data_IF_558319772747
#
_entry.id   IF_558319772747
#
_cell.length_a   1.000
_cell.length_b   1.000
_cell.length_c   1.000
_cell.angle_alpha   90.00
_cell.angle_beta   90.00
_cell.angle_gamma   90.00
#
_symmetry.space_group_name_H-M   'P 1'
#
loop_
_entity.id
_entity.type
_entity.pdbx_description
1 polymer ?
#
# COMPACT_ATOMS: atom_id res chain seq x y z
N UNK A 1 11.17 24.47 -9.74
CA UNK A 1 10.98 23.43 -8.99
C UNK A 1 11.00 22.29 -9.54
N UNK A 2 11.85 21.36 -9.17
CA UNK A 2 11.10 19.86 -10.19
C UNK A 2 10.63 18.91 -9.06
N UNK A 3 9.76 18.64 -10.46
CA UNK A 3 8.06 18.20 -9.06
C UNK A 3 8.22 16.28 -9.30
N UNK A 4 9.62 16.09 -9.25
CA UNK A 4 9.71 15.02 -9.59
C UNK A 4 9.80 14.08 -8.37
N UNK A 5 9.27 12.76 -8.16
CA UNK A 5 9.13 11.71 -7.47
C UNK A 5 10.06 10.49 -7.70
N UNK A 6 10.58 10.35 -6.30
CA UNK A 6 11.50 8.89 -6.47
C UNK A 6 10.20 7.85 -6.19
N UNK A 7 10.72 6.59 -6.69
CA UNK A 7 9.73 5.62 -6.84
C UNK A 7 10.30 4.14 -6.45
N UNK A 8 9.83 3.52 -4.99
CA UNK A 8 10.73 2.23 -5.23
C UNK A 8 9.37 1.12 -5.36
N UNK A 9 9.97 -0.01 -5.92
CA UNK A 9 8.97 -0.80 -6.36
C UNK A 9 8.25 -0.56 -7.73
N UNK A 10 9.12 0.24 -8.23
CA UNK A 10 8.64 0.42 -9.43
C UNK A 10 7.93 -0.45 -10.40
N UNK A 11 8.28 -1.55 -10.81
CA UNK A 11 7.97 -2.65 -11.76
C UNK A 11 6.86 -3.30 -11.10
N UNK A 12 6.23 -3.07 -9.93
CA UNK A 12 5.40 -3.81 -9.32
C UNK A 12 3.82 -2.93 -10.26
N UNK A 13 2.80 -4.24 -9.55
CA UNK A 13 1.80 -3.52 -10.12
C UNK A 13 1.00 -2.34 -9.92
N UNK A 14 0.85 -1.89 -8.69
CA UNK A 14 0.94 -0.01 -8.22
C UNK A 14 1.96 0.80 -8.76
N UNK A 15 3.59 0.37 -9.21
CA UNK A 15 4.46 1.21 -8.81
C UNK A 15 3.84 1.66 -10.94
N UNK A 16 3.66 0.36 -11.89
CA UNK A 16 3.20 0.68 -12.88
C UNK A 16 2.75 1.72 -13.54
N UNK A 17 1.25 1.92 -12.92
CA UNK A 17 0.74 2.64 -12.80
C UNK A 17 0.79 4.21 -12.49
N UNK A 18 1.46 4.52 -11.68
CA UNK A 18 1.68 5.66 -10.92
C UNK A 18 3.12 6.04 -11.80
N UNK A 19 3.85 5.63 -12.11
CA UNK A 19 4.53 6.19 -13.43
C UNK A 19 3.94 6.40 -14.74
N UNK A 20 2.84 6.03 -14.85
CA UNK A 20 1.94 6.83 -15.89
C UNK A 20 1.46 8.16 -15.34
N UNK A 21 1.33 8.24 -14.18
CA UNK A 21 0.72 9.45 -13.34
C UNK A 21 1.53 10.66 -12.73
N UNK A 22 2.82 9.80 -12.62
CA UNK A 22 3.86 10.87 -11.99
C UNK A 22 4.90 11.42 -12.70
N UNK A 23 5.55 12.33 -12.82
CA UNK A 23 7.15 12.37 -12.95
C UNK A 23 7.42 11.93 -12.25
N UNK A 24 8.69 10.92 -12.45
CA UNK A 24 9.36 10.11 -11.53
C UNK A 24 10.11 9.15 -11.47
N UNK A 25 11.44 9.06 -10.54
CA UNK A 25 12.37 8.04 -11.30
C UNK A 25 11.74 6.60 -10.52
N UNK A 26 12.43 5.93 -11.27
CA UNK A 26 12.09 4.33 -10.48
C UNK A 26 13.16 3.50 -10.79
N UNK A 27 14.04 3.18 -9.82
CA UNK A 27 14.99 2.95 -9.90
C UNK A 27 14.84 0.75 -9.69
N UNK A 28 15.59 -0.21 -10.67
CA UNK A 28 15.86 -1.66 -10.49
C UNK A 28 15.95 -1.77 -8.84
N UNK A 29 16.25 -2.92 -8.36
CA UNK A 29 16.47 -3.48 -7.21
C UNK A 29 18.12 -3.75 -7.12
N UNK A 30 18.75 -3.39 -8.23
CA UNK A 30 20.20 -3.69 -8.24
C UNK A 30 20.86 -2.31 -7.96
N UNK A 31 20.15 -1.12 -8.60
CA UNK A 31 20.71 0.22 -8.61
C UNK A 31 20.45 1.01 -7.08
N UNK A 32 19.24 0.26 -6.34
CA UNK A 32 18.50 0.86 -5.32
C UNK A 32 18.13 0.10 -4.82
N UNK A 33 18.85 -1.17 -3.91
CA UNK A 33 18.59 -2.45 -2.99
C UNK A 33 18.16 -1.19 -1.28
N UNK A 34 16.79 -1.56 -1.06
CA UNK A 34 15.99 -0.89 0.18
C UNK A 34 17.21 -1.57 1.56
N UNK A 35 17.30 -2.40 1.47
CA UNK A 35 18.12 -2.86 2.53
C UNK A 35 20.17 -2.73 2.35
N UNK A 36 20.37 -1.82 1.73
CA UNK A 36 22.03 -1.43 1.61
C UNK A 36 21.88 0.25 1.89
N UNK A 37 21.78 0.53 2.98
CA UNK A 37 21.98 2.22 3.31
C UNK A 37 22.84 2.94 2.10
N UNK A 38 24.30 2.41 2.13
CA UNK A 38 25.00 2.54 1.14
C UNK A 38 24.45 3.15 -0.43
N UNK A 39 23.57 2.06 -0.97
CA UNK A 39 23.16 1.95 -2.32
C UNK A 39 22.15 3.10 -2.42
N UNK A 40 21.35 3.05 -1.32
CA UNK A 40 20.38 4.23 -0.85
C UNK A 40 20.85 5.40 -0.96
N UNK A 41 22.17 5.98 0.07
CA UNK A 41 22.66 7.77 -0.25
C UNK A 41 23.32 7.43 -1.75
N UNK A 42 23.96 7.30 -2.20
CA UNK A 42 24.38 7.05 -3.50
C UNK A 42 23.46 7.31 -4.57
N UNK A 43 22.09 7.15 -4.40
CA UNK A 43 21.49 7.16 -5.83
C UNK A 43 20.82 8.45 -5.37
N UNK A 44 20.89 9.38 -4.34
CA UNK A 44 20.78 10.51 -4.17
C UNK A 44 21.19 11.64 -4.57
N UNK A 45 21.41 11.43 -5.88
CA UNK A 45 22.25 12.84 -6.61
C UNK A 45 21.64 13.73 -7.17
N UNK A 46 20.31 13.75 -6.77
CA UNK A 46 19.18 15.13 -7.47
C UNK A 46 18.04 15.32 -6.30
N UNK A 47 17.52 16.31 -6.45
CA UNK A 47 16.56 16.64 -5.40
C UNK A 47 14.91 16.06 -6.18
N UNK A 48 14.20 15.33 -4.76
CA UNK A 48 13.09 14.84 -5.48
C UNK A 48 12.14 15.22 -4.08
N UNK A 49 10.91 15.59 -5.32
CA UNK A 49 9.81 16.30 -3.75
C UNK A 49 9.02 14.96 -3.35
N UNK A 50 9.20 14.05 -3.36
CA UNK A 50 9.20 12.51 -2.17
C UNK A 50 9.62 11.17 -2.77
N UNK A 51 9.75 10.63 -1.69
CA UNK A 51 9.71 9.05 -1.73
C UNK A 51 8.72 8.37 -1.44
N UNK A 52 8.34 7.91 -2.56
CA UNK A 52 7.02 6.75 -2.48
C UNK A 52 7.56 5.31 -2.15
N UNK A 53 7.39 4.95 -1.64
CA UNK A 53 7.76 3.72 -0.79
C UNK A 53 6.60 2.47 -0.89
N UNK A 54 6.71 1.58 -2.05
CA UNK A 54 5.86 0.71 -2.82
C UNK A 54 6.86 -0.73 -2.91
N UNK A 55 7.96 -1.05 -2.60
CA UNK A 55 9.05 -2.09 -2.75
C UNK A 55 8.48 -2.66 -1.29
N UNK A 56 8.04 -4.08 -0.94
CA UNK A 56 7.97 -4.77 -0.33
C UNK A 56 7.64 -6.33 -0.87
N UNK A 57 8.03 -7.25 0.29
CA UNK A 57 7.66 -8.76 -0.21
C UNK A 57 6.21 -8.94 -0.22
N UNK A 58 5.20 -8.84 -0.92
CA UNK A 58 3.86 -8.74 -0.97
C UNK A 58 3.07 -9.99 -1.00
N UNK A 59 3.76 -11.12 -1.26
CA UNK A 59 3.15 -12.21 -1.72
C UNK A 59 2.89 -13.02 0.32
N UNK A 60 1.64 -13.38 0.61
CA UNK A 60 1.77 -13.86 1.61
C UNK A 60 2.26 -15.58 2.34
N UNK A 61 2.67 -15.84 1.45
CA UNK A 61 2.58 -17.26 1.37
C UNK A 61 4.27 -17.56 1.10
N UNK A 62 5.08 -16.92 0.60
CA UNK A 62 6.28 -16.63 0.29
C UNK A 62 6.81 -15.91 1.58
N UNK A 63 6.25 -14.80 1.86
CA UNK A 63 6.07 -14.06 2.92
C UNK A 63 6.52 -14.76 4.72
N UNK A 64 5.51 -15.46 4.89
CA UNK A 64 5.18 -16.93 5.93
C UNK A 64 6.42 -17.94 6.09
N UNK A 65 6.85 -18.16 4.43
CA UNK A 65 7.67 -19.32 4.56
C UNK A 65 9.59 -18.64 4.61
N UNK A 66 9.64 -16.92 4.30
CA UNK A 66 10.82 -16.34 3.95
C UNK A 66 10.66 -15.37 5.02
N UNK A 67 10.68 -15.62 5.95
CA UNK A 67 10.42 -14.26 7.43
C UNK A 67 11.25 -14.03 7.69
N UNK A 68 12.64 -13.95 7.32
CA UNK A 68 14.19 -13.29 7.48
C UNK A 68 13.90 -12.30 6.58
N UNK A 69 14.12 -12.69 5.47
CA UNK A 69 14.23 -11.78 4.09
C UNK A 69 12.82 -10.70 3.87
N UNK A 70 11.69 -11.22 3.80
CA UNK A 70 10.69 -10.38 4.04
C UNK A 70 10.74 -9.62 5.29
N UNK A 71 11.58 -9.83 6.77
CA UNK A 71 11.56 -8.71 7.78
C UNK A 71 12.27 -7.27 6.97
N UNK A 72 13.80 -7.97 6.95
CA UNK A 72 14.82 -7.50 5.93
C UNK A 72 13.97 -6.51 5.11
N UNK A 73 13.40 -7.01 4.24
CA UNK A 73 13.09 -5.86 3.07
C UNK A 73 11.70 -4.92 3.57
N UNK A 74 10.69 -5.33 4.51
CA UNK A 74 9.80 -4.82 4.87
C UNK A 74 9.79 -3.63 5.53
N UNK A 75 10.57 -4.01 6.57
CA UNK A 75 11.29 -3.64 7.86
C UNK A 75 12.35 -2.55 7.95
N UNK A 76 13.85 -3.55 8.12
CA UNK A 76 14.69 -3.14 7.76
C UNK A 76 14.99 -1.96 6.60
N UNK A 77 14.14 -2.17 5.21
CA UNK A 77 14.33 -1.17 3.79
C UNK A 77 13.70 -0.09 4.51
N UNK A 78 12.16 -0.01 5.14
CA UNK A 78 11.31 0.64 5.02
C UNK A 78 12.07 1.98 6.16
N UNK A 79 13.19 1.19 7.56
CA UNK A 79 14.12 2.21 8.55
C UNK A 79 14.95 2.75 7.69
N UNK A 80 15.73 2.33 6.68
CA UNK A 80 16.75 2.81 5.95
C UNK A 80 16.58 4.02 5.19
N UNK A 81 14.80 3.83 4.53
CA UNK A 81 14.73 4.73 3.82
C UNK A 81 14.13 5.45 4.60
N UNK A 82 13.27 5.80 5.89
CA UNK A 82 12.77 6.58 6.57
C UNK A 82 13.95 7.78 7.12
N UNK A 83 15.32 6.97 7.30
CA UNK A 83 16.38 7.54 7.74
C UNK A 83 16.76 8.92 6.93
N UNK A 84 17.13 8.23 5.52
CA UNK A 84 17.79 9.00 4.80
C UNK A 84 17.19 9.65 4.11
N UNK A 85 15.64 9.61 4.06
CA UNK A 85 14.83 10.67 3.50
C UNK A 85 14.39 11.83 4.47
N UNK A 86 14.72 11.55 6.31
CA UNK A 86 14.27 12.35 7.11
C UNK A 86 15.78 13.33 7.17
N UNK A 87 17.45 12.66 6.54
CA UNK A 87 18.70 13.40 6.91
C UNK A 87 18.74 13.96 5.33
N UNK A 88 17.81 13.97 4.74
CA UNK A 88 17.55 14.69 2.86
C UNK A 88 16.36 15.76 3.10
N UNK A 89 15.84 15.79 4.38
CA UNK A 89 14.49 16.93 4.82
C UNK A 89 13.00 16.36 3.87
N UNK A 90 13.10 15.60 3.21
CA UNK A 90 12.56 14.86 1.98
C UNK A 90 11.35 14.05 3.30
N UNK A 91 10.16 14.20 1.83
CA UNK A 91 8.56 13.38 2.61
C UNK A 91 9.01 12.28 2.42
N UNK A 92 8.29 11.05 3.27
CA UNK A 92 8.08 9.58 2.90
C UNK A 92 7.06 9.73 2.55
N UNK A 93 6.17 8.58 1.57
CA UNK A 93 5.09 8.51 1.27
C UNK A 93 5.07 6.22 1.29
N UNK A 94 4.89 6.42 2.12
CA UNK A 94 4.58 4.56 2.52
C UNK A 94 3.03 4.04 2.25
N UNK A 95 3.39 2.88 1.46
CA UNK A 95 1.91 2.14 1.20
C UNK A 95 1.63 0.73 1.78
N UNK A 96 0.79 1.13 2.58
CA UNK A 96 0.89 0.22 3.58
C UNK A 96 -0.85 -1.14 3.10
N UNK A 97 -1.12 -1.36 3.71
CA UNK A 97 -2.07 -2.85 3.93
C UNK A 97 -3.40 -2.66 4.40
N UNK A 98 -4.50 -3.29 4.35
CA UNK A 98 -5.59 -3.47 5.13
C UNK A 98 -4.86 -5.23 6.04
N UNK A 99 -4.24 -5.76 5.81
CA UNK A 99 -3.70 -7.14 6.23
C UNK A 99 -2.74 -7.02 7.82
N UNK A 100 -2.65 -5.67 7.69
CA UNK A 100 -2.53 -5.14 9.68
C UNK A 100 -3.77 -4.99 10.13
N UNK A 101 -5.17 -5.22 9.92
CA UNK A 101 -6.05 -5.66 10.79
C UNK A 101 -6.82 -7.29 10.49
N UNK A 102 -7.02 -7.63 11.59
CA UNK A 102 -7.53 -9.40 11.66
C UNK A 102 -8.71 -9.30 10.85
N UNK A 103 -9.49 -8.47 10.45
CA UNK A 103 -10.06 -8.64 9.52
C UNK A 103 -11.73 -9.52 9.89
N UNK A 104 -12.10 -9.19 10.99
CA UNK A 104 -13.39 -9.83 11.46
C UNK A 104 -14.35 -8.75 11.88
N UNK A 105 -14.25 -7.68 11.91
CA UNK A 105 -15.28 -6.94 12.26
C UNK A 105 -15.84 -5.56 10.93
N UNK A 106 -14.40 -5.61 9.93
CA UNK A 106 -14.65 -4.71 9.25
C UNK A 106 -14.86 -3.03 9.65
N UNK A 107 -14.95 -1.84 8.62
CA UNK A 107 -14.76 -0.51 9.00
C UNK A 107 -14.05 0.00 9.88
N UNK A 108 -12.66 -0.53 9.76
CA UNK A 108 -11.62 -0.50 10.28
C UNK A 108 -11.03 1.19 9.65
N UNK A 109 -11.15 2.08 10.94
CA UNK A 109 -10.40 3.80 11.19
C UNK A 109 -8.94 3.82 11.08
N UNK A 110 -8.62 4.70 11.00
CA UNK A 110 -7.23 4.73 11.32
C UNK A 110 -6.79 5.10 12.64
N UNK A 111 -7.77 5.14 13.58
CA UNK A 111 -7.45 5.22 15.37
C UNK A 111 -7.88 3.64 15.67
N UNK A 112 -8.28 2.73 14.53
CA UNK A 112 -8.34 1.08 15.54
C UNK A 112 -7.17 0.64 15.86
N UNK A 113 -6.86 -0.41 16.61
CA UNK A 113 -5.88 -0.94 16.83
C UNK A 113 -5.66 -2.18 16.29
N UNK A 114 -4.23 -2.16 15.47
CA UNK A 114 -3.76 -2.99 14.43
C UNK A 114 -3.84 -4.52 15.23
N UNK A 115 -3.81 -5.50 14.37
CA UNK A 115 -3.86 -6.53 14.89
C UNK A 115 -3.88 -7.97 13.62
N UNK A 116 -2.45 -7.59 13.43
CA UNK A 116 -2.06 -8.40 11.91
C UNK A 116 -2.31 -9.78 12.10
N UNK A 117 -3.13 -10.97 10.98
CA UNK A 117 -3.12 -12.53 11.14
C UNK A 117 -2.12 -12.86 10.65
N UNK A 118 -1.75 -12.36 9.72
CA UNK A 118 -0.60 -13.03 8.96
C UNK A 118 0.83 -12.33 9.34
N UNK A 119 1.81 -13.36 9.10
CA UNK A 119 3.34 -12.39 8.70
C UNK A 119 3.84 -11.21 8.14
N UNK A 120 2.91 -11.43 7.17
CA UNK A 120 3.06 -9.71 6.23
C UNK A 120 2.53 -8.80 6.57
N UNK A 121 1.01 -9.29 7.22
CA UNK A 121 0.77 -7.74 7.60
C UNK A 121 1.67 -7.50 8.55
N UNK A 122 2.16 -8.45 9.64
CA UNK A 122 3.03 -7.92 10.63
C UNK A 122 4.36 -7.17 10.62
N UNK A 123 4.71 -7.93 9.32
CA UNK A 123 5.72 -6.85 8.75
C UNK A 123 5.80 -5.07 7.90
N UNK A 124 4.46 -5.21 7.20
CA UNK A 124 3.75 -4.10 6.87
C UNK A 124 3.53 -3.27 7.89
N UNK A 125 2.98 -3.60 9.68
CA UNK A 125 2.81 -2.68 10.21
C UNK A 125 4.44 -2.39 10.85
N UNK A 126 5.41 -3.01 11.15
CA UNK A 126 6.18 -2.98 11.81
C UNK A 126 7.42 -1.89 10.76
N UNK A 127 6.96 -1.81 9.75
CA UNK A 127 7.24 -1.19 8.35
C UNK A 127 6.90 0.81 8.87
N UNK A 128 5.66 0.51 9.03
CA UNK A 128 4.92 1.96 9.47
C UNK A 128 5.27 2.29 10.63
N UNK A 129 5.38 1.60 11.81
CA UNK A 129 6.06 2.03 13.02
C UNK A 129 7.82 2.37 12.96
N UNK A 130 8.40 2.22 11.95
CA UNK A 130 10.00 2.36 11.44
C UNK A 130 9.86 3.90 10.71
N UNK A 131 9.13 3.64 9.87
CA UNK A 131 8.82 5.07 9.38
C UNK A 131 8.66 7.06 10.21
N UNK A 132 7.25 6.21 11.25
CA UNK A 132 7.23 7.02 12.19
C UNK A 132 8.26 7.20 12.97
N UNK A 133 8.69 6.48 13.21
CA UNK A 133 9.80 6.66 14.36
C UNK A 133 11.29 7.34 13.44
N UNK A 134 11.21 7.16 12.38
CA UNK A 134 12.92 7.81 11.75
C UNK A 134 12.73 9.07 10.94
N UNK A 135 11.21 9.32 10.80
CA UNK A 135 11.02 10.22 9.46
C UNK A 135 10.19 11.43 10.03
N UNK A 136 10.51 12.27 9.87
CA UNK A 136 9.85 13.80 10.19
C UNK A 136 8.16 14.28 9.61
N UNK A 137 8.88 13.77 8.39
CA UNK A 137 7.51 14.37 7.42
C UNK A 137 7.51 12.86 6.76
N UNK A 138 6.06 12.18 7.08
CA UNK A 138 5.39 10.68 6.37
C UNK A 138 4.28 11.12 6.17
N UNK A 139 3.42 10.41 5.21
CA UNK A 139 2.38 9.86 4.78
C UNK A 139 2.58 8.58 5.02
N UNK A 140 1.70 7.79 5.44
CA UNK A 140 1.20 6.35 5.60
C UNK A 140 -0.28 5.82 5.11
N UNK A 141 -0.07 5.43 3.93
CA UNK A 141 -1.84 5.61 2.91
C UNK A 141 -1.56 3.62 3.04
N UNK A 142 -2.38 3.40 4.01
CA UNK A 142 -3.12 2.01 4.23
C UNK A 142 -3.92 1.49 3.04
N UNK A 143 -4.03 0.77 2.03
CA UNK A 143 -5.02 0.77 1.29
C UNK A 143 -5.02 -1.04 0.79
N UNK A 144 -5.60 -1.56 0.05
CA UNK A 144 -5.98 -3.09 -0.69
C UNK A 144 -6.45 -2.59 -2.33
N UNK A 145 -5.76 -3.38 -2.95
CA UNK A 145 -6.11 -3.56 -4.59
C UNK A 145 -5.89 -4.66 -5.30
N UNK A 146 -6.50 -4.89 -6.35
CA UNK A 146 -6.71 -5.91 -7.16
C UNK A 146 -5.99 -5.51 -8.68
N UNK A 147 -5.34 -6.65 -9.21
CA UNK A 147 -4.76 -6.51 -10.77
C UNK A 147 -6.35 -6.67 -11.49
N UNK A 148 -6.08 -5.94 -12.62
CA UNK A 148 -7.09 -5.19 -13.79
C UNK A 148 -7.54 -7.07 -14.06
N UNK A 149 -7.75 -8.26 -13.61
CA UNK A 149 -8.04 -9.41 -13.83
C UNK A 149 -8.47 -10.32 -12.58
N UNK A 150 -9.48 -10.60 -12.85
CA UNK A 150 -9.52 -11.67 -11.78
C UNK A 150 -9.30 -12.98 -11.74
N UNK A 151 -8.92 -13.47 -10.76
CA UNK A 151 -7.92 -14.68 -11.20
C UNK A 151 -8.35 -16.24 -10.49
N UNK A 152 -9.88 -16.01 -10.56
CA UNK A 152 -10.58 -17.10 -10.39
C UNK A 152 -11.70 -17.47 -11.07
N UNK A 153 -12.25 -18.45 -10.74
CA UNK A 153 -13.63 -19.01 -11.18
C UNK A 153 -14.79 -18.62 -10.62
N UNK A 154 -14.65 -18.35 -9.29
CA UNK A 154 -15.63 -17.92 -8.55
C UNK A 154 -15.21 -16.85 -7.61
N UNK A 155 -16.49 -15.76 -7.07
CA UNK A 155 -16.08 -15.34 -5.99
C UNK A 155 -16.91 -15.02 -4.65
N UNK A 156 -16.55 -14.83 -3.61
CA UNK A 156 -16.98 -14.65 -2.64
C UNK A 156 -18.13 -13.37 -1.79
N UNK A 157 -18.89 -14.19 -1.85
CA UNK A 157 -20.31 -13.13 -1.62
C UNK A 157 -20.27 -12.73 0.25
N UNK A 158 -19.53 -13.48 0.81
CA UNK A 158 -19.78 -13.31 2.29
C UNK A 158 -18.38 -12.87 2.74
N UNK A 159 -17.56 -12.41 1.77
CA UNK A 159 -15.75 -11.30 2.47
C UNK A 159 -15.91 -10.03 1.54
N UNK A 160 -15.69 -9.16 2.57
CA UNK A 160 -15.73 -7.69 1.84
C UNK A 160 -14.79 -7.00 1.94
N UNK A 161 -14.60 -5.90 1.23
CA UNK A 161 -13.13 -5.08 1.17
C UNK A 161 -13.70 -3.89 0.53
N UNK A 162 -12.73 -2.68 0.96
CA UNK A 162 -12.78 -1.24 0.31
C UNK A 162 -12.17 -1.47 -0.69
N UNK A 163 -11.57 -2.54 -1.17
CA UNK A 163 -10.46 -2.47 -2.31
C UNK A 163 -11.19 -2.27 -3.80
N UNK A 164 -10.25 -1.76 -4.59
CA UNK A 164 -10.73 -1.97 -6.21
C UNK A 164 -9.61 -2.22 -6.79
N UNK A 165 -10.16 -2.33 -8.13
CA UNK A 165 -8.62 -2.48 -9.15
C UNK A 165 -7.86 -1.47 -9.03
N UNK A 166 -6.59 -2.01 -9.50
CA UNK A 166 -5.32 -0.90 -9.15
C UNK A 166 -5.04 0.88 -10.31
N UNK A 167 -5.81 0.28 -10.87
CA UNK A 167 -6.06 1.69 -12.04
C UNK A 167 -7.38 2.76 -11.06
N UNK A 168 -7.83 2.40 -10.15
CA UNK A 168 -9.02 3.42 -9.45
C UNK A 168 -8.17 3.47 -8.44
N UNK A 169 -7.57 2.89 -7.69
CA UNK A 169 -6.77 3.12 -6.36
C UNK A 169 -5.23 3.83 -6.48
N UNK A 170 -4.76 3.73 -7.83
CA UNK A 170 -3.77 4.51 -8.08
C UNK A 170 -3.88 6.09 -8.43
N UNK A 171 -5.16 6.16 -8.99
CA UNK A 171 -5.41 7.91 -8.91
C UNK A 171 -5.68 8.25 -7.42
N UNK A 172 -6.28 7.56 -6.85
CA UNK A 172 -6.76 8.34 -5.58
C UNK A 172 -5.84 8.51 -4.81
N UNK A 173 -4.32 7.33 -4.92
CA UNK A 173 -3.03 7.39 -4.70
C UNK A 173 -2.58 8.73 -4.90
N UNK A 174 -2.72 9.33 -6.41
CA UNK A 174 -2.00 10.35 -6.74
C UNK A 174 -2.50 11.88 -6.13
N UNK A 175 -4.07 11.53 -6.47
CA UNK A 175 -4.74 12.59 -5.37
C UNK A 175 -4.27 12.94 -3.96
N UNK A 176 -3.94 12.31 -2.97
CA UNK A 176 -3.32 12.15 -1.92
C UNK A 176 -1.87 12.71 -1.91
N UNK A 177 -1.18 11.88 -2.94
CA UNK A 177 0.03 12.63 -3.17
C UNK A 177 0.20 14.04 -3.42
N UNK A 178 -0.71 14.35 -4.32
CA UNK A 178 -0.85 15.86 -5.18
C UNK A 178 -1.29 16.72 -3.84
N UNK A 179 -2.33 16.56 -3.23
CA UNK A 179 -2.82 17.20 -1.82
C UNK A 179 -1.86 16.99 -0.71
N UNK A 180 -0.64 16.60 -1.01
CA UNK A 180 0.76 16.67 0.27
C UNK A 180 0.13 16.05 1.71
N UNK A 181 -1.06 15.40 1.61
CA UNK A 181 -2.01 14.79 2.98
C UNK A 181 -0.17 13.94 3.68
N UNK A 182 -0.66 14.60 4.95
CA UNK A 182 0.64 14.24 5.96
C UNK A 182 -0.30 13.10 6.86
N UNK A 183 0.71 12.17 7.49
CA UNK A 183 -0.34 11.18 8.71
C UNK A 183 -0.66 9.95 8.15
N UNK A 184 -1.40 9.48 9.54
CA UNK A 184 -1.83 8.28 8.61
C UNK A 184 -3.41 8.26 7.64
N UNK A 185 -3.59 7.71 6.66
CA UNK A 185 -5.32 8.05 5.87
C UNK A 185 -5.52 6.21 5.58
N UNK A 186 -6.47 6.18 5.26
CA UNK A 186 -7.06 4.89 4.62
C UNK A 186 -7.59 5.25 3.48
N UNK A 187 -7.17 4.32 1.84
CA UNK A 187 -7.63 4.70 0.39
C UNK A 187 -8.14 3.49 0.40
N UNK A 188 -9.43 3.68 0.12
CA UNK A 188 -10.16 2.60 -0.91
C UNK A 188 -11.54 3.12 -1.24
N UNK A 189 -12.04 2.18 -1.78
CA UNK A 189 -13.76 2.85 -2.04
C UNK A 189 -14.94 1.87 -1.17
N UNK A 190 -15.98 2.43 -1.33
CA UNK A 190 -17.15 1.68 -0.55
C UNK A 190 -17.02 0.46 -0.17
N UNK A 191 -17.29 -0.06 0.83
CA UNK A 191 -17.44 -1.68 1.36
C UNK A 191 -18.06 -2.19 -0.10
N UNK A 192 -17.58 -3.73 -0.65
CA UNK A 192 -18.40 -4.22 -1.29
C UNK A 192 -17.98 -5.71 -0.75
N UNK A 193 -18.92 -6.67 -1.57
CA UNK A 193 -18.16 -8.12 -1.53
C UNK A 193 -17.23 -8.40 -2.52
N UNK A 194 -16.20 -9.21 -2.54
CA UNK A 194 -15.51 -9.96 -3.93
C UNK A 194 -16.03 -10.11 -4.84
N UNK A 195 -17.86 -10.60 -4.47
CA UNK A 195 -18.55 -10.78 -6.21
C UNK A 195 -18.59 -9.73 -6.53
N UNK A 196 -19.18 -8.59 -6.15
CA UNK A 196 -19.27 -7.59 -6.45
C UNK A 196 -18.08 -6.42 -6.93
N UNK A 197 -17.44 -6.74 -6.62
CA UNK A 197 -15.82 -6.32 -7.03
C UNK A 197 -15.70 -7.44 -8.77
N UNK A 198 -15.82 -8.75 -8.22
CA UNK A 198 -15.27 -8.73 -9.40
C UNK A 198 -15.90 -9.23 -10.81
N UNK A 199 -17.43 -8.51 -10.30
CA UNK A 199 -17.96 -8.38 -11.34
C UNK A 199 -18.03 -7.65 -12.72
N UNK A 200 -17.40 -6.29 -11.61
CA UNK A 200 -17.03 -5.20 -12.59
C UNK A 200 -16.21 -5.73 -13.90
N UNK A 201 -15.61 -6.84 -13.96
CA UNK A 201 -15.10 -6.90 -15.22
C UNK A 201 -14.57 -8.34 -15.12
N UNK A 202 -15.74 -9.12 -14.72
CA UNK A 202 -16.39 -10.38 -15.10
C UNK A 202 -17.59 -10.38 -14.88
N UNK A 203 -18.82 -10.29 -15.58
CA UNK A 203 -19.95 -10.04 -15.72
C UNK A 203 -20.61 -11.99 -15.32
N UNK A 204 -19.77 -12.48 -16.01
CA UNK A 204 -20.03 -14.34 -15.81
C UNK A 204 -19.87 -15.03 -14.56
N UNK A 205 -18.98 -14.35 -13.61
CA UNK A 205 -18.23 -14.67 -12.32
C UNK A 205 -19.37 -15.55 -11.36
N UNK A 206 -19.04 -16.90 -10.90
CA UNK A 206 -19.88 -17.25 -10.36
C UNK A 206 -19.74 -17.36 -8.44
N UNK A 207 -20.51 -17.42 -7.87
CA UNK A 207 -20.91 -17.07 -6.77
C UNK A 207 -20.31 -17.99 -5.93
N UNK A 208 -19.75 -17.55 -4.64
CA UNK A 208 -18.95 -18.82 -4.15
C UNK A 208 -19.55 -18.38 -2.25
N UNK A 209 -19.58 -18.72 -1.16
CA UNK A 209 -19.79 -18.83 0.42
C UNK A 209 -18.11 -19.15 0.84
N UNK A 210 -17.46 -18.16 1.37
CA UNK A 210 -16.11 -18.73 1.98
C UNK A 210 -16.82 -19.26 3.76
N UNK A 211 -16.72 -20.69 3.78
CA UNK A 211 -16.94 -21.56 4.95
C UNK A 211 -15.75 -21.98 5.96
N UNK A 212 -14.71 -20.92 5.48
CA UNK A 212 -13.39 -21.01 6.55
C UNK A 212 -13.91 -19.99 7.82
N UNK A 213 -13.66 -20.34 8.71
CA UNK A 213 -14.12 -20.09 9.73
C UNK A 213 -12.58 -19.08 10.29
N UNK A 214 -11.50 -19.23 9.61
CA UNK A 214 -10.59 -18.76 10.15
C UNK A 214 -10.15 -17.52 9.64
N UNK A 215 -10.95 -17.52 8.07
CA UNK A 215 -10.42 -16.62 6.65
C UNK A 215 -11.19 -14.87 7.72
N UNK A 216 -10.39 -14.11 7.15
CA UNK A 216 -10.50 -12.83 7.50
C UNK A 216 -11.97 -12.00 6.29
N UNK A 217 -13.13 -12.51 6.86
CA UNK A 217 -14.13 -12.17 5.88
C UNK A 217 -14.38 -10.50 5.81
N UNK A 218 -13.88 -9.47 6.68
CA UNK A 218 -14.00 -7.99 6.65
C UNK A 218 -13.20 -7.38 7.04
N UNK A 219 -12.42 -7.06 6.25
CA UNK A 219 -10.79 -6.26 5.76
C UNK A 219 -11.48 -5.05 5.47
N UNK A 220 -12.77 -4.66 5.35
CA UNK A 220 -13.24 -3.08 4.63
C UNK A 220 -12.39 -1.71 5.77
N UNK A 221 -11.79 -1.48 5.51
CA UNK A 221 -11.34 0.17 5.77
C UNK A 221 -12.62 1.38 5.93
N UNK A 222 -12.84 2.06 6.78
CA UNK A 222 -13.28 3.14 7.01
C UNK A 222 -12.43 4.03 5.70
N UNK A 223 -13.13 4.94 4.90
CA UNK A 223 -12.46 5.55 4.24
C UNK A 223 -13.14 7.05 4.47
N UNK A 224 -14.02 7.59 5.48
CA UNK A 224 -14.62 8.85 5.76
C UNK A 224 -13.32 10.01 5.78
N UNK A 225 -12.17 9.36 6.54
CA UNK A 225 -11.12 10.50 6.41
C UNK A 225 -10.73 11.07 5.19
N UNK A 226 -10.41 9.96 3.94
CA UNK A 226 -10.38 10.26 2.71
C UNK A 226 -10.93 10.98 2.11
N UNK A 227 -12.06 10.73 2.33
CA UNK A 227 -13.51 11.46 1.61
C UNK A 227 -13.67 12.94 2.15
N UNK A 228 -13.31 13.46 3.15
CA UNK A 228 -13.43 14.72 3.22
C UNK A 228 -11.85 15.10 2.72
N UNK A 229 -11.34 14.85 2.98
CA UNK A 229 -9.91 15.03 2.59
C UNK A 229 -9.75 15.74 0.48
N UNK A 230 -10.35 14.49 0.37
CA UNK A 230 -10.74 14.25 -1.50
C UNK A 230 -11.20 15.45 -1.67
N UNK A 231 -11.89 16.07 -0.96
CA UNK A 231 -13.40 16.94 -1.68
C UNK A 231 -14.14 16.09 -2.51
N UNK A 232 -14.98 17.20 -2.93
CA UNK A 232 -16.11 16.83 -4.20
C UNK A 232 -14.89 16.87 -5.62
N UNK A 233 -13.98 16.92 -6.06
CA UNK A 233 -13.11 16.81 -7.06
C UNK A 233 -13.16 15.67 -7.88
N UNK A 234 -14.37 15.45 -8.87
CA UNK A 234 -13.95 14.34 -9.23
C UNK A 234 -13.25 14.41 -10.64
N UNK A 235 -12.82 13.20 -10.41
CA UNK A 235 -11.83 13.25 -11.85
C UNK A 235 -12.09 13.08 -13.26
#
# INVERSE_FOLDING_TARGET
MNEKYLITGGSGKLGTHLKELLSCDTPTHQEFDITDPKKIRNYFNQDYKALIHLAAISDQHYAANHQEESYLVNVLGCRNLAKIANEKNLKIIYISTDYIFPGTAGNYSETDHPSPANWYGYTKLAGEYEIRLKSQKWCIIRTSFRPLKWGFPTAFTNVFTSADYVDVISKEIVICIKKNIQGLIHIGTPKKSFFELARKINKNIKTEICNDPNFPKNRDLCIEKWKKLRGNNEI
#
